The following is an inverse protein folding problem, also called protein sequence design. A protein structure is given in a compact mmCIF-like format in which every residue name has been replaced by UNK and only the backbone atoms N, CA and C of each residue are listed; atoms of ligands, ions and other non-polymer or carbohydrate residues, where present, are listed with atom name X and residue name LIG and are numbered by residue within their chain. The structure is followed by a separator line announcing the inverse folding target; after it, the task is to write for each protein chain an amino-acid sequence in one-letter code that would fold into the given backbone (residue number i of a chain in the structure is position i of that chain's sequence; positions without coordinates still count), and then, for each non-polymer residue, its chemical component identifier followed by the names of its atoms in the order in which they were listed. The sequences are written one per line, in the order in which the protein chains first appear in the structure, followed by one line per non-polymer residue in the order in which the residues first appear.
data_IF_458664374997
#
_entry.id   IF_458664374997
#
_cell.length_a   1.000
_cell.length_b   1.000
_cell.length_c   1.000
_cell.angle_alpha   90.00
_cell.angle_beta   90.00
_cell.angle_gamma   90.00
#
_symmetry.space_group_name_H-M   'P 1'
#
loop_
_entity.id
_entity.type
_entity.pdbx_description
1 polymer ?
#
# COMPACT_ATOMS: atom_id res chain seq x y z
N UNK A 1 63.18 1.97 30.38
CA UNK A 1 62.78 2.85 28.74
C UNK A 1 61.56 2.32 28.70
N UNK A 2 60.53 3.01 28.40
CA UNK A 2 59.18 3.36 27.51
C UNK A 2 58.66 4.28 28.23
N UNK A 3 58.20 5.66 27.81
CA UNK A 3 57.99 6.55 27.91
C UNK A 3 56.17 6.50 28.09
N UNK A 4 55.60 7.51 29.10
CA UNK A 4 54.15 7.07 29.35
C UNK A 4 54.45 8.86 28.59
N UNK A 5 53.47 9.35 27.50
CA UNK A 5 52.97 10.33 26.87
C UNK A 5 51.50 10.63 26.96
N UNK A 6 51.22 11.52 27.88
CA UNK A 6 49.45 12.14 28.18
C UNK A 6 49.10 13.07 27.16
N UNK A 7 47.80 13.11 26.87
CA UNK A 7 47.04 14.09 26.50
C UNK A 7 47.56 15.75 25.83
N UNK A 8 47.46 16.02 24.30
CA UNK A 8 46.86 17.27 24.42
C UNK A 8 45.76 17.29 23.41
N UNK A 9 44.78 17.76 23.78
CA UNK A 9 43.81 18.50 22.85
C UNK A 9 43.96 19.32 21.90
N UNK A 10 43.30 18.97 20.76
CA UNK A 10 42.97 20.92 20.12
C UNK A 10 41.58 20.40 19.22
N UNK A 11 41.02 21.16 19.03
CA UNK A 11 39.33 20.48 18.52
C UNK A 11 39.42 21.47 17.04
N UNK A 12 39.47 21.08 16.65
CA UNK A 12 39.18 21.31 14.77
C UNK A 12 37.16 20.44 14.75
N UNK A 13 36.17 21.60 15.13
CA UNK A 13 35.33 22.00 14.46
C UNK A 13 34.41 21.17 13.80
N UNK A 14 33.01 20.71 14.14
CA UNK A 14 32.38 19.86 13.04
C UNK A 14 32.00 21.13 12.10
N UNK A 15 32.09 20.64 10.82
CA UNK A 15 30.90 20.90 9.75
C UNK A 15 30.95 19.43 9.28
N UNK A 16 29.80 18.81 9.88
CA UNK A 16 28.49 17.79 9.46
C UNK A 16 27.47 18.69 8.68
N UNK A 17 27.59 18.74 7.01
CA UNK A 17 26.67 19.16 6.74
C UNK A 17 25.61 18.29 6.75
N UNK A 18 24.40 18.47 7.47
CA UNK A 18 23.39 18.12 7.70
C UNK A 18 22.50 18.24 6.23
N UNK A 19 22.71 17.81 5.05
CA UNK A 19 22.49 17.87 3.69
C UNK A 19 22.54 16.13 3.11
N UNK A 20 21.24 15.71 3.45
CA UNK A 20 20.71 14.24 3.15
C UNK A 20 20.93 12.85 3.85
N UNK A 21 20.15 12.87 4.77
CA UNK A 21 19.78 11.58 5.29
C UNK A 21 18.78 10.52 4.80
N UNK A 22 18.33 10.90 3.34
CA UNK A 22 17.99 10.15 2.66
C UNK A 22 18.58 9.68 1.16
N UNK A 23 19.58 10.04 1.26
CA UNK A 23 21.12 9.58 -0.22
C UNK A 23 21.72 8.66 0.70
N UNK A 24 21.18 7.12 0.70
CA UNK A 24 22.11 6.40 0.52
C UNK A 24 23.60 6.27 0.39
N UNK A 25 24.65 6.48 0.14
CA UNK A 25 25.93 6.79 -0.25
C UNK A 25 26.35 4.97 -1.26
N UNK A 26 25.62 4.93 -2.87
CA UNK A 26 26.20 4.02 -3.54
C UNK A 26 25.02 3.46 -4.35
N UNK A 27 25.35 4.56 -5.35
CA UNK A 27 24.60 3.91 -6.77
C UNK A 27 24.81 2.45 -7.07
N UNK A 28 24.57 1.50 -6.34
CA UNK A 28 24.82 -0.06 -7.19
C UNK A 28 23.96 -1.28 -6.53
N UNK A 29 23.15 -0.69 -5.38
CA UNK A 29 22.35 -1.33 -4.62
C UNK A 29 20.50 -1.59 -5.78
N UNK A 30 20.88 -2.98 -6.33
CA UNK A 30 19.67 -3.56 -7.35
C UNK A 30 18.53 -3.57 -6.14
N UNK A 31 17.70 -2.08 -6.11
CA UNK A 31 16.54 -2.17 -5.60
C UNK A 31 15.53 -3.39 -5.66
N UNK A 32 15.08 -4.21 -4.64
CA UNK A 32 14.36 -5.16 -5.06
C UNK A 32 13.05 -4.53 -6.03
N UNK A 33 12.34 -5.06 -6.61
CA UNK A 33 11.54 -4.74 -7.62
C UNK A 33 10.02 -4.68 -6.87
N UNK A 34 9.91 -5.60 -5.85
CA UNK A 34 8.74 -4.86 -4.90
C UNK A 34 8.68 -3.61 -4.22
N UNK A 35 9.84 -3.02 -4.14
CA UNK A 35 10.19 -1.38 -3.61
C UNK A 35 10.35 -0.63 -4.65
N UNK A 36 10.40 -0.84 -6.55
CA UNK A 36 10.11 -0.14 -7.60
C UNK A 36 8.83 0.58 -7.49
N UNK A 37 9.17 2.00 -7.81
CA UNK A 37 8.23 3.10 -8.73
C UNK A 37 7.86 3.31 -10.04
N UNK A 38 6.87 2.40 -10.50
CA UNK A 38 6.93 2.35 -11.93
C UNK A 38 6.09 3.34 -12.34
N UNK A 39 6.80 3.86 -13.86
CA UNK A 39 5.91 5.20 -14.18
C UNK A 39 5.57 5.11 -15.66
N UNK A 40 4.24 5.57 -15.84
CA UNK A 40 3.65 5.12 -17.09
C UNK A 40 4.02 6.71 -18.16
N UNK A 41 4.46 7.77 -17.42
CA UNK A 41 5.08 8.77 -17.87
C UNK A 41 6.14 9.43 -16.98
N UNK A 42 6.84 9.91 -17.77
CA UNK A 42 7.97 11.11 -17.07
C UNK A 42 7.55 11.86 -16.47
N UNK A 43 8.04 11.50 -14.55
CA UNK A 43 7.40 12.92 -13.64
C UNK A 43 8.78 13.46 -13.19
N UNK A 44 8.87 14.61 -13.23
CA UNK A 44 9.85 15.45 -12.57
C UNK A 44 9.76 16.10 -11.03
N UNK A 45 10.23 15.09 -9.77
CA UNK A 45 9.97 15.41 -8.67
C UNK A 45 10.25 16.99 -8.25
N UNK A 46 10.87 17.57 -8.85
CA UNK A 46 11.59 18.62 -8.42
C UNK A 46 10.25 19.40 -8.31
N UNK A 47 9.53 19.53 -9.14
CA UNK A 47 8.68 20.44 -9.19
C UNK A 47 7.09 20.31 -8.92
N UNK A 48 7.14 19.13 -8.11
CA UNK A 48 5.85 18.78 -7.11
C UNK A 48 5.70 19.02 -5.43
N UNK A 49 4.99 20.36 -5.41
CA UNK A 49 4.79 21.11 -4.05
C UNK A 49 4.04 20.48 -2.98
N UNK A 50 3.30 19.65 -3.52
CA UNK A 50 2.48 19.17 -2.57
C UNK A 50 1.74 17.72 -3.21
N UNK A 51 1.80 16.64 -2.02
CA UNK A 51 1.24 15.56 -2.64
C UNK A 51 0.12 15.07 -1.25
N UNK A 52 -0.82 14.80 -1.91
CA UNK A 52 -2.43 14.29 -1.51
C UNK A 52 -1.98 12.86 -1.40
N UNK A 53 -2.68 12.51 -0.48
CA UNK A 53 -2.88 10.97 -0.08
C UNK A 53 -4.55 10.64 -0.20
N UNK A 54 -4.72 9.45 -0.73
CA UNK A 54 -6.32 8.70 -0.08
C UNK A 54 -6.18 7.85 0.57
N UNK A 55 -7.56 7.50 1.65
CA UNK A 55 -7.08 6.90 2.91
C UNK A 55 -7.29 4.91 2.13
N UNK A 56 -8.74 5.05 1.77
CA UNK A 56 -8.90 3.36 1.28
C UNK A 56 -8.29 2.91 -0.02
N UNK A 57 -7.22 1.66 0.45
CA UNK A 57 -6.45 1.01 -0.02
C UNK A 57 -5.54 1.62 -0.91
N UNK A 58 -5.39 2.99 -0.42
CA UNK A 58 -4.27 3.53 -0.77
C UNK A 58 -3.01 3.77 0.64
N UNK A 59 -3.57 4.31 1.96
CA UNK A 59 -2.77 4.16 3.33
C UNK A 59 -3.25 3.21 3.81
N UNK A 60 -4.60 2.74 4.25
CA UNK A 60 -5.20 1.67 5.03
C UNK A 60 -5.80 0.46 3.81
N UNK A 61 -4.74 -0.22 3.92
CA UNK A 61 -4.32 -1.50 2.79
C UNK A 61 -5.76 -2.53 3.87
N UNK A 62 -6.79 -2.90 3.14
CA UNK A 62 -7.76 -3.75 3.83
C UNK A 62 -6.80 -5.43 3.25
N UNK A 63 -6.94 -6.51 4.02
CA UNK A 63 -7.03 -7.77 4.20
C UNK A 63 -8.30 -8.05 2.90
N UNK A 64 -8.60 -8.62 2.11
CA UNK A 64 -9.81 -8.90 1.37
C UNK A 64 -10.54 -10.30 1.92
N UNK A 65 -9.87 -11.16 2.75
CA UNK A 65 -10.19 -12.44 3.29
C UNK A 65 -10.84 -11.96 4.33
N UNK A 66 -10.71 -10.69 4.88
CA UNK A 66 -11.65 -10.40 5.76
C UNK A 66 -12.60 -9.07 5.67
N UNK A 67 -12.05 -8.63 5.20
CA UNK A 67 -13.04 -7.25 5.00
C UNK A 67 -14.26 -7.44 3.81
N UNK A 68 -13.94 -8.03 3.01
CA UNK A 68 -14.44 -8.27 1.54
C UNK A 68 -15.77 -9.53 2.16
N UNK A 69 -15.05 -10.33 2.58
CA UNK A 69 -15.98 -11.47 3.54
C UNK A 69 -17.24 -10.42 4.52
N UNK A 70 -16.49 -9.65 5.30
CA UNK A 70 -17.71 -8.88 5.69
C UNK A 70 -18.97 -8.06 5.20
N UNK A 71 -18.23 -7.25 3.91
CA UNK A 71 -19.07 -6.99 3.37
C UNK A 71 -19.77 -8.10 2.56
N UNK A 72 -19.73 -9.23 2.14
CA UNK A 72 -20.36 -10.29 1.48
C UNK A 72 -21.62 -10.58 2.61
N UNK A 73 -21.37 -11.17 3.74
CA UNK A 73 -22.14 -11.53 4.73
C UNK A 73 -23.02 -10.42 5.44
N UNK A 74 -23.04 -9.33 5.22
CA UNK A 74 -24.07 -7.88 5.43
C UNK A 74 -25.03 -8.29 4.49
N UNK A 75 -24.24 -8.67 2.94
CA UNK A 75 -25.20 -8.46 1.93
C UNK A 75 -26.09 -9.60 1.79
N UNK A 76 -25.87 -10.85 2.35
CA UNK A 76 -26.36 -11.86 2.07
C UNK A 76 -27.33 -11.74 2.50
N UNK A 77 -26.99 -11.52 4.38
CA UNK A 77 -28.62 -11.22 5.32
C UNK A 77 -29.22 -10.14 5.11
N UNK A 78 -28.94 -8.89 4.82
CA UNK A 78 -29.61 -8.09 3.72
C UNK A 78 -30.49 -8.67 2.56
N UNK A 79 -30.41 -9.07 1.86
CA UNK A 79 -30.61 -9.65 0.63
C UNK A 79 -31.84 -10.81 1.06
N UNK A 80 -31.82 -11.96 2.16
CA UNK A 80 -32.34 -12.88 2.30
C UNK A 80 -33.78 -12.34 2.97
N UNK A 81 -32.86 -10.91 4.24
CA UNK A 81 -34.18 -10.60 4.94
C UNK A 81 -35.06 -9.97 4.52
N UNK A 82 -34.55 -9.01 3.96
CA UNK A 82 -35.56 -7.41 3.40
C UNK A 82 -35.88 -7.65 1.97
N UNK A 83 -35.17 -8.54 1.08
CA UNK A 83 -35.94 -8.78 -0.40
C UNK A 83 -36.85 -10.15 -0.16
N UNK A 84 -37.06 -10.65 0.84
CA UNK A 84 -38.23 -11.55 0.70
C UNK A 84 -37.43 -12.67 -0.17
N UNK A 85 -35.72 -12.77 -0.38
CA UNK A 85 -35.44 -14.04 -1.31
C UNK A 85 -34.75 -15.04 -0.88
N UNK A 86 -35.00 -16.01 -1.65
CA UNK A 86 -34.31 -17.43 -1.06
C UNK A 86 -33.20 -17.67 -0.06
N UNK A 87 -33.98 -18.59 0.77
CA UNK A 87 -33.03 -18.90 1.92
C UNK A 87 -32.08 -19.50 1.85
N UNK A 88 -31.83 -20.09 0.25
CA UNK A 88 -30.67 -20.70 -0.70
C UNK A 88 -29.53 -19.67 -0.65
N UNK A 89 -29.55 -18.76 0.03
CA UNK A 89 -28.66 -18.16 0.03
C UNK A 89 -27.66 -17.93 1.23
N UNK A 90 -27.91 -18.10 2.25
CA UNK A 90 -27.81 -18.23 3.31
C UNK A 90 -26.60 -19.57 3.48
N UNK A 91 -26.82 -19.91 2.24
CA UNK A 91 -25.87 -21.52 2.04
C UNK A 91 -24.73 -21.23 1.20
N UNK A 92 -24.77 -20.37 0.70
CA UNK A 92 -23.44 -19.93 -0.29
C UNK A 92 -22.34 -19.68 0.78
N UNK A 93 -21.00 -20.01 0.06
CA UNK A 93 -19.52 -20.09 0.72
C UNK A 93 -19.28 -18.88 -0.22
N UNK A 94 -18.30 -17.61 0.92
CA UNK A 94 -17.34 -16.48 0.49
C UNK A 94 -16.02 -16.78 -0.26
N UNK A 95 -15.91 -17.05 -1.47
CA UNK A 95 -14.18 -17.45 -1.78
C UNK A 95 -13.61 -16.16 -2.95
N UNK A 96 -12.91 -15.72 -1.26
CA UNK A 96 -11.83 -14.11 -2.35
C UNK A 96 -11.42 -14.64 -3.31
N UNK A 97 -10.76 -16.02 -3.17
CA UNK A 97 -9.60 -16.09 -4.42
C UNK A 97 -9.95 -16.02 -5.30
N UNK A 98 -11.65 -16.01 -5.71
CA UNK A 98 -12.52 -15.99 -7.37
C UNK A 98 -12.57 -14.56 -7.58
N UNK A 99 -12.34 -13.51 -6.77
CA UNK A 99 -12.16 -12.24 -7.00
C UNK A 99 -10.89 -12.03 -7.58
N UNK A 100 -11.78 -10.80 -8.94
CA UNK A 100 -10.87 -10.62 -9.68
C UNK A 100 -11.75 -9.40 -9.90
N UNK A 101 -10.55 -8.22 -9.33
CA UNK A 101 -10.89 -6.75 -10.07
C UNK A 101 -11.38 -6.17 -11.35
N UNK A 102 -12.34 -4.99 -11.70
CA UNK A 102 -12.81 -4.85 -12.89
C UNK A 102 -13.49 -5.83 -13.48
N UNK A 103 -14.11 -6.39 -13.33
CA UNK A 103 -14.96 -7.84 -14.52
C UNK A 103 -16.36 -6.56 -14.50
N UNK A 104 -16.60 -6.97 -15.83
CA UNK A 104 -17.66 -5.83 -16.63
C UNK A 104 -18.96 -7.16 -16.32
N UNK A 105 -19.94 -6.68 -15.46
CA UNK A 105 -21.37 -7.39 -15.62
C UNK A 105 -22.18 -6.70 -16.24
N UNK A 106 -22.61 -7.41 -17.54
CA UNK A 106 -23.61 -6.80 -18.71
C UNK A 106 -24.96 -8.13 -18.45
N UNK A 107 -25.62 -6.64 -17.94
CA UNK A 107 -27.31 -7.13 -17.77
C UNK A 107 -27.96 -7.00 -19.48
N UNK A 108 -28.50 -8.31 -19.48
CA UNK A 108 -29.48 -8.24 -20.59
C UNK A 108 -30.65 -8.28 -19.85
N UNK A 109 -31.74 -6.96 -20.47
CA UNK A 109 -32.83 -7.13 -20.41
C UNK A 109 -33.62 -8.42 -21.15
N UNK A 110 -34.26 -9.01 -20.13
CA UNK A 110 -34.87 -10.44 -20.74
C UNK A 110 -36.34 -9.70 -21.10
N UNK A 111 -36.41 -9.29 -22.23
CA UNK A 111 -37.89 -8.78 -22.82
C UNK A 111 -38.63 -9.73 -22.98
N UNK A 112 -39.34 -10.44 -22.48
CA UNK A 112 -40.00 -10.93 -23.34
C UNK A 112 -41.53 -10.54 -24.07
#
# INVERSE_FOLDING_TARGET
MNEVQTDELTPESQKLSSDDVWSSPGWSCKIDMRKQVFCSRSLNMKNIVVVGFDMDYTLAQYMPKTFDFLAYDGTIEKLANDQGHLSELLKWTFEWEYMVNDWFLIRRETTF
#
